data_IF_982570665203
#
_entry.id   IF_982570665203
#
_cell.length_a   1.000
_cell.length_b   1.000
_cell.length_c   1.000
_cell.angle_alpha   90.00
_cell.angle_beta   90.00
_cell.angle_gamma   90.00
#
_symmetry.space_group_name_H-M   'P 1'
#
loop_
_entity.id
_entity.type
_entity.pdbx_description
1 polymer ?
#
# COMPACT_ATOMS: atom_id res chain seq x y z
N UNK A 1 -13.66 4.45 -18.26
CA UNK A 1 -13.33 5.64 -16.49
C UNK A 1 -11.39 5.22 -16.42
N UNK A 2 -10.25 6.19 -16.96
CA UNK A 2 -9.18 6.06 -16.83
C UNK A 2 -9.11 5.93 -14.74
N UNK A 3 -8.38 4.97 -14.55
CA UNK A 3 -7.88 4.81 -13.01
C UNK A 3 -6.48 5.37 -12.75
N UNK A 4 -7.04 6.16 -11.60
CA UNK A 4 -5.49 7.07 -10.72
C UNK A 4 -4.13 6.14 -10.65
N UNK A 5 -3.29 6.70 -10.55
CA UNK A 5 -1.63 5.96 -10.57
C UNK A 5 -2.16 6.01 -8.91
N UNK A 6 -2.55 6.17 -8.09
CA UNK A 6 -2.92 5.46 -7.12
C UNK A 6 -3.82 4.47 -6.97
N UNK A 7 -5.06 4.22 -7.48
CA UNK A 7 -5.79 3.04 -8.04
C UNK A 7 -4.56 1.71 -8.22
N UNK A 8 -3.98 2.03 -9.44
CA UNK A 8 -2.91 1.24 -9.86
C UNK A 8 -2.40 0.59 -8.70
N UNK A 9 -1.28 1.31 -8.26
CA UNK A 9 -1.03 0.97 -7.15
C UNK A 9 -1.23 0.17 -5.80
N UNK A 10 -2.68 0.83 -5.80
CA UNK A 10 -3.42 0.07 -4.89
C UNK A 10 -3.48 -1.46 -4.99
N UNK A 11 -3.78 -1.29 -6.39
CA UNK A 11 -4.30 -2.83 -6.90
C UNK A 11 -3.17 -3.60 -7.10
N UNK A 12 -1.91 -2.80 -7.75
CA UNK A 12 -0.92 -3.90 -7.68
C UNK A 12 -0.14 -4.23 -6.51
N UNK A 13 -0.29 -3.21 -5.38
CA UNK A 13 0.13 -3.94 -3.95
C UNK A 13 -0.75 -5.28 -3.63
N UNK A 14 -2.30 -4.96 -3.37
CA UNK A 14 -3.06 -6.13 -2.89
C UNK A 14 -2.73 -7.16 -3.75
N UNK A 15 -2.35 -7.09 -5.17
CA UNK A 15 -2.05 -8.83 -5.46
C UNK A 15 -0.62 -9.50 -5.25
N UNK A 16 -0.15 -8.68 -4.45
CA UNK A 16 1.41 -8.95 -3.73
C UNK A 16 0.93 -8.97 -2.12
N UNK A 17 -0.06 -9.11 -1.79
CA UNK A 17 -0.16 -9.94 -0.45
C UNK A 17 -0.61 -8.49 0.87
N UNK A 18 -0.90 -7.11 -0.14
CA UNK A 18 -1.12 -5.89 1.16
C UNK A 18 -2.69 -6.11 1.40
N UNK A 19 -3.20 -5.85 2.27
CA UNK A 19 -4.21 -5.70 2.55
C UNK A 19 -4.40 -4.35 2.88
N UNK A 20 -5.93 -3.93 2.30
CA UNK A 20 -6.46 -2.96 2.79
C UNK A 20 -7.53 -2.54 3.46
N UNK A 21 -8.02 -1.40 4.27
CA UNK A 21 -9.64 -1.41 5.11
C UNK A 21 -10.09 -0.26 4.55
N UNK A 22 -11.34 -0.91 3.76
CA UNK A 22 -12.64 0.25 3.47
C UNK A 22 -12.37 1.18 4.46
N UNK A 23 -11.27 2.15 4.75
CA UNK A 23 -11.90 3.65 6.41
C UNK A 23 -12.39 4.42 5.68
N UNK A 24 -13.55 5.22 5.12
CA UNK A 24 -14.15 6.29 5.66
C UNK A 24 -13.69 6.62 7.10
N UNK A 25 -13.38 5.60 8.04
CA UNK A 25 -13.44 6.23 9.80
C UNK A 25 -12.08 5.13 9.97
N UNK A 26 -11.56 5.23 10.68
CA UNK A 26 -10.54 4.62 11.21
C UNK A 26 -10.73 4.80 12.58
N UNK A 27 -10.97 3.69 13.90
CA UNK A 27 -11.14 3.67 15.05
C UNK A 27 -12.46 4.90 15.43
N UNK A 28 -13.29 4.75 14.43
CA UNK A 28 -14.65 5.83 14.80
C UNK A 28 -14.21 7.46 14.49
N UNK A 29 -12.97 7.23 13.90
CA UNK A 29 -12.57 8.88 13.42
C UNK A 29 -12.38 9.00 11.72
N UNK A 30 -12.92 9.87 11.05
CA UNK A 30 -13.09 10.33 9.79
C UNK A 30 -11.39 9.95 9.34
N UNK A 31 -11.23 9.38 8.54
CA UNK A 31 -9.96 8.94 7.80
C UNK A 31 -9.02 9.98 7.42
N UNK A 32 -7.88 10.67 7.30
CA UNK A 32 -7.31 12.33 7.19
C UNK A 32 -7.21 11.92 5.25
N UNK A 33 -7.61 13.46 4.64
CA UNK A 33 -7.83 13.38 3.47
C UNK A 33 -6.49 12.74 2.72
N UNK A 34 -6.32 11.71 1.78
CA UNK A 34 -4.86 11.23 1.13
C UNK A 34 -4.10 10.29 2.10
N UNK A 35 -4.85 9.69 2.87
CA UNK A 35 -4.39 8.80 3.94
C UNK A 35 -5.02 7.25 3.61
N UNK A 36 -4.95 6.10 3.54
CA UNK A 36 -4.99 5.08 3.90
C UNK A 36 -4.80 3.81 4.68
N UNK A 37 -6.32 3.36 5.12
CA UNK A 37 -5.36 2.14 6.10
C UNK A 37 -5.18 0.55 5.42
N UNK A 38 -3.53 0.65 5.84
CA UNK A 38 -3.02 -0.49 5.23
C UNK A 38 -2.51 -1.14 5.55
N UNK A 39 -1.80 -2.82 5.66
CA UNK A 39 -0.98 -3.29 5.91
C UNK A 39 -0.20 -4.12 5.10
N UNK A 40 1.00 -4.02 5.03
CA UNK A 40 1.89 -4.57 3.82
C UNK A 40 1.96 -6.28 4.67
N UNK A 41 2.76 -7.03 3.90
CA UNK A 41 3.04 -8.38 3.53
C UNK A 41 3.96 -8.62 5.20
N UNK A 42 4.75 -7.53 5.53
CA UNK A 42 5.62 -8.19 7.19
C UNK A 42 4.99 -7.86 8.13
N UNK A 43 3.81 -6.63 8.15
CA UNK A 43 3.31 -6.21 8.97
C UNK A 43 2.13 -6.84 10.02
N UNK A 44 2.31 -6.92 11.37
CA UNK A 44 1.41 -7.55 12.12
C UNK A 44 -0.25 -6.64 12.31
N UNK A 45 -0.21 -5.71 11.92
CA UNK A 45 -1.53 -4.87 11.77
C UNK A 45 -1.42 -3.39 10.83
N UNK A 46 -2.64 -3.37 10.65
CA UNK A 46 -2.90 -1.69 9.52
C UNK A 46 -2.41 -0.80 10.44
N UNK A 47 -1.25 -0.25 9.39
CA UNK A 47 -1.02 1.42 9.68
C UNK A 47 -1.84 2.47 8.56
N UNK A 48 -1.18 3.61 9.05
CA UNK A 48 -1.87 4.63 7.94
C UNK A 48 -0.64 4.88 6.92
N UNK A 49 -0.83 4.98 5.55
CA UNK A 49 -0.18 4.83 5.01
C UNK A 49 -0.86 6.20 3.50
N UNK A 50 0.44 7.29 3.40
CA UNK A 50 -0.30 8.53 2.61
C UNK A 50 -0.27 7.89 1.15
N UNK A 51 -0.68 8.81 -0.33
CA UNK A 51 -0.79 8.05 -1.46
C UNK A 51 0.62 8.08 -1.68
N UNK A 52 1.59 9.15 -1.67
CA UNK A 52 2.89 9.50 -1.97
C UNK A 52 3.61 7.88 -1.37
N UNK A 53 3.61 8.05 -0.07
CA UNK A 53 4.08 6.40 0.14
C UNK A 53 3.46 4.87 -0.16
N UNK A 54 2.42 5.20 -0.78
CA UNK A 54 1.83 3.78 -1.39
C UNK A 54 2.76 3.68 -3.05
N UNK A 55 2.36 4.61 -3.49
CA UNK A 55 3.33 4.68 -4.95
C UNK A 55 4.96 4.74 -4.87
N UNK A 56 5.32 4.77 -3.44
CA UNK A 56 6.95 4.52 -3.96
C UNK A 56 6.85 2.79 -3.31
N UNK A 57 6.23 2.44 -2.60
CA UNK A 57 5.88 1.09 -2.43
C UNK A 57 5.98 0.10 -3.62
N UNK A 58 4.80 0.70 -4.11
CA UNK A 58 4.24 -0.16 -5.84
C UNK A 58 5.70 0.11 -6.20
N UNK A 59 6.30 0.81 -6.43
CA UNK A 59 7.83 1.28 -7.77
C UNK A 59 8.79 0.51 -7.28
N UNK A 60 8.90 0.27 -5.91
CA UNK A 60 10.52 -0.35 -5.05
C UNK A 60 9.69 -2.00 -5.65
N UNK A 61 8.33 -2.49 -5.14
CA UNK A 61 8.21 -3.61 -5.24
C UNK A 61 8.03 -4.44 -6.93
N UNK A 62 7.97 -3.09 -7.60
CA UNK A 62 8.15 -3.25 -8.92
C UNK A 62 9.64 -3.52 -9.76
N UNK A 63 10.21 -2.72 -9.03
CA UNK A 63 11.67 -2.51 -9.47
C UNK A 63 12.33 -4.00 -8.95
N UNK A 64 11.64 -4.27 -8.18
CA UNK A 64 12.96 -5.50 -6.97
C UNK A 64 12.14 -6.71 -8.11
N UNK A 65 10.98 -6.97 -8.55
CA UNK A 65 9.95 -7.76 -9.15
C UNK A 65 11.17 -7.93 -10.76
N UNK A 66 11.04 -6.46 -11.32
CA UNK A 66 11.96 -6.76 -12.79
C UNK A 66 13.37 -7.11 -12.29
N UNK A 67 13.98 -7.24 -11.43
CA UNK A 67 15.41 -7.62 -11.29
C UNK A 67 15.47 -8.94 -11.08
N UNK A 68 14.17 -9.81 -10.76
CA UNK A 68 13.83 -10.85 -10.22
C UNK A 68 14.48 -11.38 -8.80
N UNK A 69 14.14 -10.16 -7.89
CA UNK A 69 13.94 -10.34 -6.70
C UNK A 69 12.83 -9.61 -5.89
N UNK A 70 12.80 -10.67 -4.75
CA UNK A 70 11.89 -9.93 -3.65
C UNK A 70 12.03 -8.95 -2.60
N UNK A 71 11.05 -7.90 -2.86
CA UNK A 71 11.30 -6.62 -2.05
C UNK A 71 11.08 -7.16 -0.57
N UNK A 72 12.27 -6.45 -0.05
CA UNK A 72 12.19 -6.92 1.29
C UNK A 72 11.56 -5.72 2.63
N UNK A 73 9.89 -6.20 2.82
CA UNK A 73 9.61 -5.01 3.84
C UNK A 73 10.03 -4.96 5.19
N UNK A 74 10.59 -6.09 5.53
CA UNK A 74 10.76 -6.56 7.02
C UNK A 74 11.82 -5.21 7.88
N UNK A 75 13.12 -5.14 7.09
CA UNK A 75 13.57 -4.51 7.27
C UNK A 75 14.71 -5.12 8.34
N UNK A 76 15.61 -4.95 8.38
CA UNK A 76 16.97 -5.22 9.40
C UNK A 76 17.19 -6.91 9.13
#
# INVERSE_FOLDING_TARGET
>A
MARSKLDRAVDFLKQRGWEFRPAEKIQGVFKPVGKYDAKNPAQDDFSIYDNKTLRRYAFYVYLAESQGKTFNYGTN
#
